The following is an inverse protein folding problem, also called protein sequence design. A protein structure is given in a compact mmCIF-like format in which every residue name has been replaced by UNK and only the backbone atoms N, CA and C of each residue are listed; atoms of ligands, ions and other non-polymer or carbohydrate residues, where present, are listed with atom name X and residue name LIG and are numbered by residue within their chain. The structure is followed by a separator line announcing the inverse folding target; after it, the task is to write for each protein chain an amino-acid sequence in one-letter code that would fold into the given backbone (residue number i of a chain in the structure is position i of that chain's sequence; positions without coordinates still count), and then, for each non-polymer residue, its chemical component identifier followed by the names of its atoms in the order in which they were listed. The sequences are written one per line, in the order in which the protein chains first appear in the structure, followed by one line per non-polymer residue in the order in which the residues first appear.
data_IF_577852700639
#
_entry.id   IF_577852700639
#
_cell.length_a   1.000
_cell.length_b   1.000
_cell.length_c   1.000
_cell.angle_alpha   90.00
_cell.angle_beta   90.00
_cell.angle_gamma   90.00
#
_symmetry.space_group_name_H-M   'P 1'
#
loop_
_entity.id
_entity.type
_entity.pdbx_description
1 polymer ?
#
# COMPACT_ATOMS: atom_id res chain seq x y z
N UNK A 1 -16.32 0.37 -9.78
CA UNK A 1 -15.77 1.04 -8.59
C UNK A 1 -14.79 1.64 -8.56
N UNK A 2 -14.37 2.39 -9.83
CA UNK A 2 -13.50 3.18 -10.02
C UNK A 2 -14.29 4.66 -10.64
N UNK A 3 -14.07 5.55 -10.49
CA UNK A 3 -14.44 7.38 -10.41
C UNK A 3 -13.38 8.03 -11.28
N UNK A 4 -13.43 8.14 -12.25
CA UNK A 4 -13.33 9.35 -13.45
C UNK A 4 -11.51 9.74 -13.24
N UNK A 5 -10.99 8.45 -13.96
CA UNK A 5 -9.72 7.10 -13.93
C UNK A 5 -9.69 6.79 -14.85
N UNK A 6 -8.52 6.51 -15.94
CA UNK A 6 -8.35 5.81 -16.98
C UNK A 6 -7.04 5.72 -17.01
N UNK A 7 -6.60 4.24 -16.86
CA UNK A 7 -5.56 3.86 -16.58
C UNK A 7 -4.55 3.93 -17.51
N UNK A 8 -3.23 4.61 -17.74
CA UNK A 8 -2.41 4.67 -18.92
C UNK A 8 -1.60 3.11 -18.80
N UNK A 9 -1.00 2.81 -20.18
CA UNK A 9 -0.99 1.87 -20.33
C UNK A 9 0.45 1.37 -20.00
N UNK A 10 1.31 1.89 -19.05
CA UNK A 10 2.26 1.39 -18.38
C UNK A 10 1.08 0.86 -16.88
N UNK A 11 0.77 1.85 -16.84
CA UNK A 11 0.07 1.63 -15.09
C UNK A 11 -0.72 0.25 -15.61
N UNK A 12 -1.35 0.02 -16.49
CA UNK A 12 -1.75 -1.27 -16.55
C UNK A 12 -1.28 -2.39 -16.93
N UNK A 13 0.19 -2.62 -17.30
CA UNK A 13 1.14 -3.17 -17.17
C UNK A 13 1.57 -4.06 -16.08
N UNK A 14 2.12 -2.39 -15.20
CA UNK A 14 2.18 -2.96 -14.24
C UNK A 14 0.85 -3.53 -12.98
N UNK A 15 0.29 -2.93 -13.23
CA UNK A 15 -1.05 -3.64 -12.05
C UNK A 15 -1.26 -5.22 -12.96
N UNK A 16 -0.92 -5.33 -13.48
CA UNK A 16 -1.25 -7.03 -14.39
C UNK A 16 -0.03 -8.05 -13.56
N UNK A 17 1.34 -7.44 -13.67
CA UNK A 17 2.00 -8.08 -13.22
C UNK A 17 1.96 -8.06 -10.93
N UNK A 18 1.12 -6.94 -10.28
CA UNK A 18 1.09 -6.51 -9.00
C UNK A 18 -0.04 -7.44 -8.53
N UNK A 19 -1.00 -8.05 -9.67
CA UNK A 19 -2.38 -8.87 -9.25
C UNK A 19 -1.27 -10.22 -9.01
N UNK A 20 -0.45 -11.00 -9.48
CA UNK A 20 -0.28 -11.69 -9.41
C UNK A 20 0.96 -12.08 -8.48
N UNK A 21 1.82 -11.50 -8.30
CA UNK A 21 2.84 -10.91 -7.91
C UNK A 21 3.30 -9.98 -6.91
N UNK A 22 3.56 -10.04 -5.69
CA UNK A 22 4.60 -9.10 -4.66
C UNK A 22 5.73 -8.26 -5.42
N UNK A 23 4.95 -6.96 -5.30
CA UNK A 23 6.23 -6.41 -6.43
C UNK A 23 6.32 -4.76 -5.96
N UNK A 24 7.38 -4.58 -6.04
CA UNK A 24 7.65 -2.93 -6.11
C UNK A 24 7.81 -2.77 -7.64
N UNK A 25 7.18 -1.56 -7.19
CA UNK A 25 7.10 -0.27 -8.17
C UNK A 25 8.11 0.95 -8.41
N UNK A 26 9.08 0.85 -9.20
CA UNK A 26 9.83 2.11 -9.22
C UNK A 26 9.12 3.06 -10.13
N UNK A 27 8.50 4.34 -9.56
CA UNK A 27 8.44 5.33 -10.80
C UNK A 27 8.72 6.83 -10.00
N UNK A 28 8.95 7.21 -10.89
CA UNK A 28 9.78 8.62 -10.64
C UNK A 28 8.24 9.94 -9.79
N UNK A 29 8.52 10.75 -9.24
CA UNK A 29 7.62 11.42 -8.85
C UNK A 29 6.68 12.17 -10.03
N UNK A 30 5.24 12.02 -9.49
CA UNK A 30 3.82 12.56 -10.68
C UNK A 30 3.56 11.78 -11.26
N UNK A 31 4.08 10.42 -11.48
CA UNK A 31 3.87 9.08 -12.31
C UNK A 31 2.80 8.55 -12.20
N UNK A 32 2.45 8.82 -10.86
CA UNK A 32 0.89 7.81 -10.56
C UNK A 32 1.65 6.59 -10.07
N UNK A 33 1.85 6.51 -9.25
CA UNK A 33 2.47 5.79 -7.93
C UNK A 33 0.82 5.25 -7.29
N UNK A 34 0.53 6.53 -7.09
CA UNK A 34 -0.85 5.79 -5.99
C UNK A 34 -1.98 5.61 -6.60
N UNK A 35 -1.68 5.84 -8.08
CA UNK A 35 -3.39 4.89 -9.04
C UNK A 35 -2.95 3.83 -8.70
N UNK A 36 -1.72 3.26 -8.92
CA UNK A 36 -1.29 1.49 -9.63
C UNK A 36 -1.67 1.18 -7.86
N UNK A 37 -2.00 1.35 -6.82
CA UNK A 37 -2.44 1.45 -5.06
C UNK A 37 -3.61 1.25 -5.30
N UNK A 38 -4.60 2.48 -5.57
CA UNK A 38 -5.75 2.17 -5.46
C UNK A 38 -6.61 1.31 -6.73
N UNK A 39 -5.87 1.19 -8.13
CA UNK A 39 -6.42 0.09 -8.56
C UNK A 39 -6.13 -1.22 -8.60
N UNK A 40 -4.90 -1.90 -7.62
CA UNK A 40 -4.77 -3.00 -7.18
C UNK A 40 -5.94 -3.00 -5.72
N UNK A 41 -6.24 -2.08 -5.20
CA UNK A 41 -6.94 -2.01 -4.20
C UNK A 41 -8.84 -2.23 -4.82
N UNK A 42 -8.86 -1.75 -5.66
CA UNK A 42 -10.19 -1.92 -6.28
C UNK A 42 -10.25 -3.60 -6.76
N UNK A 43 -9.25 -4.09 -7.16
CA UNK A 43 -9.32 -5.48 -8.18
C UNK A 43 -9.36 -6.54 -6.99
N UNK A 44 -8.47 -6.52 -5.56
CA UNK A 44 -8.56 -7.20 -4.40
C UNK A 44 -9.73 -6.99 -3.95
N UNK A 45 -10.47 -5.95 -3.72
CA UNK A 45 -11.86 -5.71 -2.92
C UNK A 45 -12.70 -6.35 -3.69
N UNK A 46 -13.01 -6.81 -5.18
CA UNK A 46 -13.82 -7.03 -5.76
C UNK A 46 -13.29 -8.63 -6.16
N UNK A 47 -11.94 -8.94 -5.68
CA UNK A 47 -11.44 -10.50 -5.32
C UNK A 47 -12.31 -11.10 -4.14
N UNK A 48 -11.71 -9.97 -3.12
CA UNK A 48 -12.21 -10.69 -1.79
C UNK A 48 -13.10 -9.42 -1.20
N UNK A 49 -14.02 -9.69 -1.70
CA UNK A 49 -15.17 -8.03 -0.88
C UNK A 49 -15.29 -7.93 0.48
N UNK A 50 -15.14 -8.92 1.10
CA UNK A 50 -15.23 -9.10 2.75
C UNK A 50 -13.58 -8.51 3.57
N UNK A 51 -12.27 -8.38 2.71
CA UNK A 51 -11.41 -8.52 2.78
C UNK A 51 -11.20 -6.50 2.75
N UNK A 52 -9.33 -6.20 3.70
CA UNK A 52 -9.98 -5.37 3.66
C UNK A 52 -8.12 -4.56 2.91
N UNK A 53 -7.98 -3.32 2.83
CA UNK A 53 -6.72 -3.11 2.06
C UNK A 53 -5.97 -2.40 3.09
N UNK A 54 -4.68 -2.17 3.57
CA UNK A 54 -3.81 -1.30 4.31
C UNK A 54 -3.10 -0.85 3.49
N UNK A 55 -2.67 0.20 3.17
CA UNK A 55 -1.52 1.05 2.62
C UNK A 55 -0.80 2.08 3.75
N UNK A 56 0.42 1.71 4.22
CA UNK A 56 1.37 2.66 4.44
C UNK A 56 2.09 3.60 4.20
N UNK A 57 2.21 4.80 4.81
CA UNK A 57 3.00 6.18 4.61
C UNK A 57 3.53 6.14 5.36
N UNK A 58 5.04 6.87 5.18
CA UNK A 58 5.89 7.93 6.65
C UNK A 58 5.26 8.87 7.48
N UNK A 59 4.20 9.10 7.04
CA UNK A 59 4.71 10.44 7.55
C UNK A 59 2.57 10.89 7.45
N UNK A 60 1.95 11.55 8.51
CA UNK A 60 0.44 11.89 8.20
C UNK A 60 0.41 12.68 7.06
N UNK A 61 0.84 14.04 6.61
CA UNK A 61 0.89 14.08 5.68
C UNK A 61 0.60 13.43 4.73
N UNK A 62 1.51 12.37 3.71
CA UNK A 62 1.12 11.77 2.99
C UNK A 62 0.13 11.08 3.32
N UNK A 63 0.09 10.40 3.97
CA UNK A 63 -1.48 9.35 4.54
C UNK A 63 -2.52 10.11 4.09
N UNK A 64 -2.47 11.14 4.81
CA UNK A 64 -3.96 12.05 4.54
C UNK A 64 -4.17 12.35 2.67
N UNK A 65 -2.92 12.63 2.14
CA UNK A 65 -3.14 12.87 0.47
C UNK A 65 -3.45 11.45 0.21
N UNK A 66 -3.20 10.32 0.12
CA UNK A 66 -4.06 9.31 -0.02
C UNK A 66 -4.94 8.99 0.19
N UNK A 67 -5.62 9.38 1.51
CA UNK A 67 -7.07 9.05 1.93
C UNK A 67 -7.85 10.30 0.60
N UNK A 68 -7.32 11.15 0.39
CA UNK A 68 -8.26 12.23 -0.21
C UNK A 68 -8.09 11.31 -1.72
N UNK A 69 -6.90 11.04 -2.55
CA UNK A 69 -6.71 10.43 -3.77
C UNK A 69 -7.98 9.08 -3.91
N UNK A 70 -7.76 8.60 -2.97
CA UNK A 70 -8.36 7.27 -2.76
C UNK A 70 -9.89 7.42 -2.80
N UNK A 71 -10.24 8.22 -1.97
CA UNK A 71 -12.20 9.07 -2.00
C UNK A 71 -12.35 9.81 -3.17
N UNK A 72 -11.54 10.36 -4.00
CA UNK A 72 -11.84 10.96 -5.17
C UNK A 72 -12.23 9.69 -6.09
N UNK A 73 -10.98 8.56 -6.56
CA UNK A 73 -11.26 7.88 -7.61
C UNK A 73 -12.07 6.51 -7.12
N UNK A 74 -12.32 6.23 -6.04
CA UNK A 74 -12.72 4.98 -6.07
C UNK A 74 -14.30 5.39 -5.23
N UNK A 75 -15.25 4.16 -5.76
CA UNK A 75 -16.52 4.56 -5.60
C UNK A 75 -17.14 4.05 -4.79
N UNK A 76 -16.20 4.61 -3.47
CA UNK A 76 -16.88 3.63 -1.93
C UNK A 76 -17.47 5.13 -1.23
N UNK A 77 -18.04 4.81 -0.32
CA UNK A 77 -18.66 5.52 0.90
C UNK A 77 -17.15 6.13 1.29
N UNK A 78 -17.23 7.69 1.89
CA UNK A 78 -16.10 8.01 2.06
C UNK A 78 -15.99 7.37 3.67
N UNK A 79 -16.85 6.67 4.23
CA UNK A 79 -16.00 6.18 5.30
C UNK A 79 -16.05 5.22 5.91
N UNK A 80 -15.73 4.54 4.65
CA UNK A 80 -15.11 3.01 4.30
C UNK A 80 -14.01 2.75 4.36
N UNK A 81 -13.24 4.38 3.93
CA UNK A 81 -12.01 5.05 3.45
C UNK A 81 -11.19 5.90 4.68
N UNK A 82 -10.12 5.42 5.60
CA UNK A 82 -10.10 6.07 6.88
C UNK A 82 -8.86 6.06 6.94
N UNK A 83 -8.28 7.02 7.70
CA UNK A 83 -7.10 7.43 8.20
C UNK A 83 -6.60 7.38 9.72
N UNK A 84 -5.08 6.45 9.95
CA UNK A 84 -4.88 5.96 11.18
C UNK A 84 -3.76 6.37 11.21
N UNK A 85 -4.27 7.50 12.64
CA UNK A 85 -2.78 8.54 12.55
C UNK A 85 -2.93 8.14 14.34
N UNK A 86 -1.35 8.53 14.86
CA UNK A 86 -1.01 9.12 16.28
C UNK A 86 -2.45 9.75 17.32
N UNK A 87 -3.25 10.63 15.99
CA UNK A 87 -4.16 11.87 17.08
C UNK A 87 -5.61 10.70 16.72
N UNK A 88 -5.90 9.68 16.01
CA UNK A 88 -6.88 8.96 16.58
C UNK A 88 -6.47 8.10 17.84
N UNK A 89 -7.21 7.96 18.98
CA UNK A 89 -7.52 7.67 20.01
C UNK A 89 -7.75 5.77 19.63
N UNK A 90 -6.81 5.02 19.98
CA UNK A 90 -6.66 3.49 20.28
C UNK A 90 -7.66 2.44 20.03
N UNK A 91 -8.84 3.02 20.71
CA UNK A 91 -10.37 2.30 21.08
C UNK A 91 -10.83 2.70 19.74
N UNK A 92 -10.85 4.00 19.77
CA UNK A 92 -11.48 4.49 18.33
C UNK A 92 -10.99 3.86 16.80
N UNK A 93 -9.62 3.98 16.54
CA UNK A 93 -8.82 3.25 15.48
C UNK A 93 -9.69 1.47 15.27
N UNK A 94 -9.59 0.72 16.81
CA UNK A 94 -10.35 -0.69 16.50
C UNK A 94 -11.61 -0.60 16.16
N UNK A 95 -12.58 0.38 16.84
CA UNK A 95 -14.06 0.31 16.15
C UNK A 95 -14.27 0.76 14.46
N UNK A 96 -13.11 1.90 14.27
CA UNK A 96 -13.09 2.20 12.87
C UNK A 96 -12.47 0.98 12.30
N UNK A 97 -11.92 0.53 12.48
CA UNK A 97 -11.09 -0.87 11.45
C UNK A 97 -12.30 -2.05 11.25
N UNK A 98 -13.05 -1.77 12.01
CA UNK A 98 -14.23 -3.18 11.96
C UNK A 98 -15.16 -2.29 10.77
N UNK A 99 -15.58 -1.09 10.44
CA UNK A 99 -16.33 -0.51 9.49
C UNK A 99 -15.91 -0.30 8.28
N UNK A 100 -14.07 -0.15 8.09
CA UNK A 100 -13.23 0.04 6.91
C UNK A 100 -13.24 -0.76 6.08
N UNK A 101 -13.07 -0.43 5.14
CA UNK A 101 -12.41 -1.57 3.87
C UNK A 101 -11.63 -1.30 3.52
N UNK A 102 -10.53 0.12 3.21
CA UNK A 102 -9.54 0.68 3.46
C UNK A 102 -8.64 1.47 4.39
N UNK A 103 -7.83 1.24 4.74
CA UNK A 103 -7.18 1.73 5.96
C UNK A 103 -5.76 2.29 5.57
N UNK A 104 -5.46 3.65 5.60
CA UNK A 104 -4.59 4.16 5.23
C UNK A 104 -3.73 4.95 6.73
N UNK A 105 -2.61 4.54 7.02
CA UNK A 105 -2.33 4.75 8.53
C UNK A 105 -0.23 5.16 8.51
N UNK A 106 0.47 5.71 9.32
CA UNK A 106 1.27 5.36 9.78
C UNK A 106 1.76 4.08 10.14
N UNK A 107 3.27 3.60 10.24
CA UNK A 107 3.55 2.39 10.32
C UNK A 107 3.49 2.15 12.05
N UNK A 108 3.95 3.24 12.76
CA UNK A 108 4.25 3.24 14.08
C UNK A 108 2.91 3.07 14.45
N UNK A 109 2.17 3.56 14.54
CA UNK A 109 0.81 3.41 15.31
C UNK A 109 0.29 2.07 14.54
N UNK A 110 0.29 1.61 13.83
CA UNK A 110 -0.60 0.12 13.15
C UNK A 110 0.40 -0.91 13.93
N UNK A 111 2.06 -0.64 14.15
CA UNK A 111 2.62 -2.03 14.69
C UNK A 111 1.85 -2.02 16.10
N UNK A 112 1.66 -0.93 16.96
CA UNK A 112 0.91 -1.23 18.16
C UNK A 112 -0.34 -1.89 18.22
N UNK A 113 -1.00 -1.32 17.15
CA UNK A 113 -2.26 -1.74 16.94
C UNK A 113 -2.80 -3.04 16.49
N UNK A 114 -1.73 -3.86 16.00
CA UNK A 114 -1.12 -5.34 15.54
C UNK A 114 -0.83 -5.97 16.83
N UNK A 115 0.02 -5.49 17.42
CA UNK A 115 0.33 -5.95 18.59
C UNK A 115 -0.89 -6.46 19.84
N UNK A 116 -1.32 -5.19 19.96
CA UNK A 116 -2.35 -5.21 21.07
C UNK A 116 -3.75 -5.74 20.33
N UNK A 117 -3.77 -6.67 19.02
CA UNK A 117 -4.74 -7.27 18.32
C UNK A 117 -6.31 -6.07 18.09
N UNK A 118 -5.87 -4.71 18.11
CA UNK A 118 -6.61 -4.17 17.85
C UNK A 118 -6.96 -4.10 15.90
N UNK A 119 -6.26 -4.24 15.57
CA UNK A 119 -5.71 -4.48 13.71
C UNK A 119 -5.76 -6.30 13.56
N UNK A 120 -5.97 -6.81 12.74
CA UNK A 120 -5.90 -8.32 12.61
C UNK A 120 -5.59 -8.14 10.85
N UNK A 121 -4.19 -8.53 10.71
CA UNK A 121 -3.66 -8.48 9.50
C UNK A 121 -4.14 -9.79 8.41
N UNK A 122 -4.72 -10.88 9.35
CA UNK A 122 -5.49 -11.84 8.53
C UNK A 122 -6.42 -11.25 7.89
N UNK A 123 -7.18 -10.43 8.16
CA UNK A 123 -8.29 -10.05 7.18
C UNK A 123 -7.54 -8.67 5.83
N UNK A 124 -6.39 -8.55 5.80
CA UNK A 124 -5.98 -7.90 4.86
C UNK A 124 -5.65 -8.98 3.51
N UNK A 125 -5.91 -8.42 2.35
CA UNK A 125 -6.05 -8.79 0.88
C UNK A 125 -4.95 -8.27 0.21
N UNK A 126 -4.10 -6.93 0.92
CA UNK A 126 -3.47 -6.22 -0.05
C UNK A 126 -2.93 -5.32 1.25
N UNK A 127 -1.51 -5.18 1.44
CA UNK A 127 -0.74 -4.41 2.01
C UNK A 127 -0.25 -3.89 1.00
N UNK A 128 0.25 -2.60 1.27
CA UNK A 128 1.11 -1.37 0.35
C UNK A 128 1.97 -0.66 1.26
N UNK A 129 3.20 -0.88 0.83
CA UNK A 129 4.34 0.16 1.61
C UNK A 129 4.13 1.36 0.09
N UNK A 130 4.17 2.65 1.00
CA UNK A 130 4.25 3.97 0.33
C UNK A 130 5.71 4.54 0.67
N UNK A 131 6.90 5.05 -0.19
CA UNK A 131 8.41 4.99 0.15
C UNK A 131 9.08 3.85 0.58
N UNK A 132 8.79 2.56 0.07
CA UNK A 132 8.88 1.50 0.46
C UNK A 132 10.65 1.42 0.52
N UNK A 133 11.33 2.60 0.05
CA UNK A 133 12.64 2.42 0.10
C UNK A 133 13.20 2.37 1.89
N UNK A 134 12.46 2.86 2.72
CA UNK A 134 12.75 3.25 4.25
C UNK A 134 12.58 1.59 4.86
N UNK A 135 12.26 0.10 4.25
CA UNK A 135 11.78 -0.87 4.47
C UNK A 135 13.31 -1.36 4.71
N UNK A 136 14.37 -1.11 5.63
CA UNK A 136 15.43 -1.79 6.09
C UNK A 136 15.55 -1.37 7.75
N UNK A 137 16.58 -2.53 8.07
CA UNK A 137 16.77 -2.40 9.75
C UNK A 137 15.16 -2.77 10.20
N UNK A 138 15.47 -2.27 11.31
CA UNK A 138 13.84 -1.64 12.46
C UNK A 138 13.08 -0.89 12.53
N UNK A 139 12.90 -0.60 10.83
CA UNK A 139 12.18 0.27 10.62
C UNK A 139 10.52 -0.62 10.39
N UNK A 140 9.39 -0.13 11.01
CA UNK A 140 8.26 -1.19 11.27
C UNK A 140 7.73 -1.37 10.22
N UNK A 141 7.90 -1.57 8.76
CA UNK A 141 7.47 -1.78 7.79
C UNK A 141 8.22 -3.34 7.56
N UNK A 142 9.08 -3.77 8.39
CA UNK A 142 9.77 -4.90 7.99
C UNK A 142 9.08 -5.73 8.73
N UNK A 143 9.15 -5.39 10.37
CA UNK A 143 8.10 -6.03 10.85
C UNK A 143 6.56 -6.43 10.78
N UNK A 144 6.17 -5.53 10.12
CA UNK A 144 4.55 -5.59 9.95
C UNK A 144 4.57 -6.39 8.17
N UNK A 145 5.52 -6.20 7.46
CA UNK A 145 5.87 -7.30 6.26
C UNK A 145 5.85 -8.99 6.20
N UNK A 146 6.58 -8.99 7.92
CA UNK A 146 6.42 -10.49 8.08
C UNK A 146 5.51 -10.78 8.93
N UNK A 147 4.93 -10.16 10.06
CA UNK A 147 3.86 -10.36 10.55
C UNK A 147 2.48 -10.93 9.21
N UNK A 148 2.29 -9.70 8.27
CA UNK A 148 1.40 -10.35 7.63
C UNK A 148 1.82 -11.27 5.87
N UNK A 149 2.89 -12.04 6.12
CA UNK A 149 3.38 -13.05 5.34
C UNK A 149 3.40 -14.03 5.94
N UNK A 150 3.19 -14.02 7.27
CA UNK A 150 3.15 -15.64 8.08
C UNK A 150 1.14 -15.45 8.42
N UNK A 151 0.80 -14.40 8.23
CA UNK A 151 -0.52 -14.39 9.08
C UNK A 151 -1.62 -14.45 8.13
N UNK A 152 -1.53 -13.92 6.50
CA UNK A 152 -2.71 -13.64 6.05
C UNK A 152 -3.09 -14.95 4.66
N UNK A 153 -3.77 -15.13 4.29
CA UNK A 153 -4.02 -16.48 4.01
C UNK A 153 -4.66 -15.76 2.31
N UNK A 154 -4.50 -14.52 2.27
CA UNK A 154 -4.86 -13.62 1.07
C UNK A 154 -4.04 -12.88 0.63
N UNK A 155 -2.77 -13.19 1.10
CA UNK A 155 -1.47 -12.05 0.88
C UNK A 155 -0.83 -11.38 -0.50
N UNK A 156 -1.02 -9.91 -0.64
CA UNK A 156 -0.64 -9.10 -1.62
C UNK A 156 0.41 -8.17 -1.14
N UNK A 157 1.40 -7.76 -0.99
CA UNK A 157 2.26 -6.93 -1.10
C UNK A 157 2.29 -5.96 -2.21
N UNK A 158 2.34 -4.72 -2.23
CA UNK A 158 2.66 -3.78 -3.18
C UNK A 158 3.28 -2.64 -2.57
N UNK A 159 4.82 -2.56 -3.15
CA UNK A 159 5.93 -1.48 -2.54
C UNK A 159 5.91 -0.31 -3.81
N UNK A 160 5.87 0.85 -3.52
CA UNK A 160 6.08 1.92 -3.89
C UNK A 160 6.87 2.49 -3.45
N UNK A 161 8.09 3.09 -4.49
CA UNK A 161 8.92 4.25 -4.36
C UNK A 161 9.66 5.33 -5.97
N UNK A 162 10.07 6.25 -5.45
CA UNK A 162 10.68 6.82 -6.60
C UNK A 162 11.64 6.60 -6.92
N UNK A 163 12.61 6.24 -5.49
CA UNK A 163 14.03 5.70 -5.26
C UNK A 163 14.74 4.15 -5.02
N UNK A 164 14.37 3.43 -5.22
CA UNK A 164 14.64 2.30 -4.48
C UNK A 164 15.62 2.20 -3.65
N UNK A 165 17.03 3.07 -3.94
CA UNK A 165 18.26 3.01 -2.85
C UNK A 165 19.12 3.33 -3.78
N UNK A 166 20.24 3.47 -3.67
CA UNK A 166 21.53 4.30 -4.01
C UNK A 166 22.75 3.05 -4.54
N UNK A 167 22.24 1.60 -4.10
CA UNK A 167 22.66 0.75 -4.35
C UNK A 167 22.03 -0.54 -4.68
N UNK A 168 23.02 -1.75 -5.53
CA UNK A 168 21.92 -3.00 -6.01
C UNK A 168 21.37 -3.88 -4.29
N UNK A 169 22.75 -3.70 -3.66
CA UNK A 169 22.42 -4.29 -2.38
C UNK A 169 21.20 -4.04 -1.08
N UNK A 170 21.70 -2.45 -1.58
CA UNK A 170 20.04 -1.86 -0.63
C UNK A 170 18.46 -2.07 -1.02
N UNK A 171 18.94 -2.01 -2.40
CA UNK A 171 17.46 -2.62 -3.31
C UNK A 171 17.05 -4.01 -3.33
N UNK A 172 18.08 -4.94 -2.73
CA UNK A 172 18.16 -6.32 -2.76
C UNK A 172 17.19 -6.62 -2.00
N UNK A 173 17.84 -5.45 -0.38
CA UNK A 173 17.47 -6.15 1.25
C UNK A 173 15.84 -5.61 1.60
N UNK A 174 15.55 -4.55 0.44
CA UNK A 174 14.17 -4.26 0.67
C UNK A 174 13.48 -4.65 0.12
N UNK A 175 13.94 -5.63 -1.29
CA UNK A 175 12.69 -7.00 -1.80
C UNK A 175 13.51 -7.45 -0.50
N UNK A 176 13.97 -8.37 -0.37
CA UNK A 176 13.72 -9.80 0.72
C UNK A 176 13.10 -9.22 2.11
N UNK A 177 12.99 -8.06 2.39
CA UNK A 177 12.38 -7.57 3.70
C UNK A 177 10.87 -7.28 3.71
N UNK A 178 10.61 -7.18 2.50
CA UNK A 178 9.42 -6.99 2.00
C UNK A 178 8.54 -8.22 1.28
N UNK A 179 9.28 -9.43 0.80
CA UNK A 179 8.97 -10.68 0.12
C UNK A 179 8.32 -10.14 -1.14
N UNK A 180 9.09 -9.38 -1.76
CA UNK A 180 9.22 -9.21 -3.25
C UNK A 180 9.50 -10.01 -4.04
N UNK A 181 9.06 -10.27 -5.23
CA UNK A 181 8.73 -11.22 -6.25
C UNK A 181 9.18 -10.57 -7.30
N UNK A 182 8.70 -9.44 -8.01
CA UNK A 182 9.07 -8.75 -9.17
C UNK A 182 8.97 -7.36 -9.04
N UNK A 183 9.90 -6.78 -9.46
CA UNK A 183 10.22 -5.36 -9.63
C UNK A 183 9.85 -4.91 -11.01
N UNK A 184 8.87 -3.58 -11.10
CA UNK A 184 8.51 -3.45 -12.27
C UNK A 184 9.69 -1.52 -12.23
N UNK A 185 10.21 -1.08 -13.25
CA UNK A 185 10.35 0.14 -12.94
C UNK A 185 10.62 0.80 -14.50
N UNK A 186 9.91 1.96 -14.40
CA UNK A 186 9.47 2.82 -15.74
C UNK A 186 10.58 4.18 -15.53
N UNK A 187 10.78 5.09 -16.54
CA UNK A 187 11.85 5.90 -16.58
C UNK A 187 11.07 6.75 -17.50
N UNK A 188 11.23 8.28 -17.38
CA UNK A 188 10.32 9.27 -17.59
C UNK A 188 10.64 9.48 -19.03
N UNK A 189 11.73 9.10 -19.86
CA UNK A 189 12.21 8.81 -21.36
C UNK A 189 10.91 7.54 -21.72
N UNK A 190 10.34 6.42 -21.16
CA UNK A 190 9.60 5.81 -21.76
C UNK A 190 8.47 5.68 -21.84
N UNK A 191 7.94 7.28 -20.95
CA UNK A 191 5.95 7.23 -20.85
C UNK A 191 6.21 8.07 -21.94
N UNK A 192 6.65 8.44 -23.44
CA UNK A 192 5.87 9.16 -24.39
C UNK A 192 5.35 10.44 -23.65
N UNK A 193 5.92 10.87 -23.04
CA UNK A 193 5.72 12.46 -23.00
C UNK A 193 6.16 13.18 -23.65
N UNK A 194 5.83 13.63 -24.87
CA UNK A 194 6.19 14.39 -26.15
C UNK A 194 5.24 15.80 -25.41
#
# INVERSE_FOLDING_TARGET
MLRDFTPRLYQQTILGTAAHKNTLVVLPTGLGKTAIAFLLAAQRLHQYPQSKILLLSPTKPLCEQHVQTFQKHLALPPEKIVLFTGNVAPEKRAQLWKEAQIIISTPQGLENDVINRRVRLEEVSLLAFDEAHHALGDYAYVWLAQQYEQTSRQARILALTASPGSDMETVQQVCQNLYIERVEVEEKSELGVL
#
